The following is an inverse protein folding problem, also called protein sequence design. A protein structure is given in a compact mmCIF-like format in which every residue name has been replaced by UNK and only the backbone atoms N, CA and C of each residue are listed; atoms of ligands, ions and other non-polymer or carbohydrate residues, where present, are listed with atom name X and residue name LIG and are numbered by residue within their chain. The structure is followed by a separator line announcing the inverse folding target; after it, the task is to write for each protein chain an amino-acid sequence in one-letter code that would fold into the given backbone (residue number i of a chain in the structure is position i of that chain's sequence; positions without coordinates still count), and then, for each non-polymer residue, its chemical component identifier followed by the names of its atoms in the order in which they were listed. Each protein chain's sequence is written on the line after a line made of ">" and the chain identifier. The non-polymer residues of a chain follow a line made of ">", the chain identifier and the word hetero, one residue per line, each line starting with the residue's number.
data_IF_166297946095
#
_entry.id   IF_166297946095
#
_cell.length_a   1.000
_cell.length_b   1.000
_cell.length_c   1.000
_cell.angle_alpha   90.00
_cell.angle_beta   90.00
_cell.angle_gamma   90.00
#
_symmetry.space_group_name_H-M   'P 1'
#
loop_
_entity.id
_entity.type
_entity.pdbx_description
1 polymer ?
#
# COMPACT_ATOMS: atom_id res chain seq x y z
N UNK A 1 -62.06 -0.05 5.27
CA UNK A 1 -62.46 0.48 4.07
C UNK A 1 -61.31 1.11 3.65
N UNK A 2 -60.48 1.14 2.63
CA UNK A 2 -60.77 0.12 1.64
C UNK A 2 -58.64 0.22 1.04
N UNK A 3 -58.27 -1.69 1.64
CA UNK A 3 -57.50 -2.17 0.10
C UNK A 3 -56.31 -1.90 -0.55
N UNK A 4 -55.35 -3.03 -0.38
CA UNK A 4 -54.82 -3.34 -1.52
C UNK A 4 -54.09 -2.29 -2.15
N UNK A 5 -52.70 -2.56 -2.32
CA UNK A 5 -51.75 -2.79 -2.80
C UNK A 5 -50.06 -3.55 -2.23
N UNK A 6 -50.39 -4.79 -2.07
CA UNK A 6 -48.93 -5.89 -1.78
C UNK A 6 -48.59 -6.22 -3.00
N UNK A 7 -47.60 -5.86 -3.80
CA UNK A 7 -46.65 -6.01 -4.85
C UNK A 7 -45.65 -6.90 -3.96
N UNK A 8 -45.91 -8.55 -4.13
CA UNK A 8 -44.85 -9.32 -3.84
C UNK A 8 -44.07 -8.95 -5.04
N UNK A 9 -42.34 -8.97 -4.58
CA UNK A 9 -41.84 -9.17 -5.80
C UNK A 9 -41.02 -10.48 -5.35
N UNK A 10 -40.60 -12.00 -5.99
CA UNK A 10 -39.92 -13.13 -5.99
C UNK A 10 -38.74 -13.15 -5.11
N UNK A 11 -38.86 -14.42 -4.63
CA UNK A 11 -37.06 -14.76 -4.36
C UNK A 11 -36.03 -15.14 -5.87
N UNK A 12 -35.52 -14.83 -6.27
CA UNK A 12 -34.48 -15.45 -7.34
C UNK A 12 -33.58 -14.87 -7.63
N UNK A 13 -32.30 -14.60 -6.83
CA UNK A 13 -30.92 -14.55 -7.37
C UNK A 13 -29.94 -13.87 -6.47
N UNK A 14 -29.45 -14.68 -5.94
CA UNK A 14 -28.13 -14.33 -4.79
C UNK A 14 -27.19 -13.75 -5.82
N UNK A 15 -27.06 -12.42 -5.90
CA UNK A 15 -26.32 -12.16 -6.57
C UNK A 15 -25.48 -10.62 -5.06
N UNK A 16 -25.13 -10.45 -4.26
CA UNK A 16 -24.66 -9.80 -3.32
C UNK A 16 -24.82 -8.35 -3.95
N UNK A 17 -25.44 -7.94 -3.90
CA UNK A 17 -25.99 -6.30 -4.10
C UNK A 17 -25.32 -5.31 -3.10
N UNK A 18 -23.93 -5.61 -3.52
CA UNK A 18 -23.08 -4.44 -2.10
C UNK A 18 -23.22 -3.12 -2.49
N UNK A 19 -23.98 -2.72 -1.46
CA UNK A 19 -24.18 -0.84 -1.75
C UNK A 19 -23.20 -0.49 -1.28
N UNK A 20 -22.03 -0.43 -2.47
CA UNK A 20 -21.25 1.19 -2.35
C UNK A 20 -21.58 2.29 -2.08
N UNK A 21 -22.11 2.68 -0.97
CA UNK A 21 -21.98 3.95 -0.59
C UNK A 21 -21.47 4.87 -1.49
N UNK A 22 -21.79 5.67 -2.33
CA UNK A 22 -21.19 6.69 -2.81
C UNK A 22 -20.57 7.74 -1.90
N UNK A 23 -19.08 7.91 -2.01
CA UNK A 23 -18.65 9.21 -1.30
C UNK A 23 -18.29 8.63 0.54
N UNK A 24 -17.40 7.11 0.56
CA UNK A 24 -17.16 7.03 1.91
C UNK A 24 -16.20 7.37 2.43
N UNK A 25 -15.69 8.21 3.09
CA UNK A 25 -14.18 8.72 3.44
C UNK A 25 -13.09 7.75 3.66
N UNK A 26 -12.00 7.93 3.25
CA UNK A 26 -10.92 6.74 3.37
C UNK A 26 -10.06 7.14 4.03
N UNK A 27 -9.40 8.62 3.98
CA UNK A 27 -8.26 8.87 4.27
C UNK A 27 -8.52 10.59 4.26
N UNK A 28 -7.51 11.24 5.54
CA UNK A 28 -7.37 12.88 5.18
C UNK A 28 -6.55 13.20 5.12
N UNK A 29 -5.79 13.90 4.94
CA UNK A 29 -4.30 14.63 5.11
C UNK A 29 -4.20 15.92 4.91
N UNK A 30 -3.76 16.77 5.93
CA UNK A 30 -3.40 17.83 5.72
C UNK A 30 -2.72 18.56 4.71
N UNK A 31 -2.88 19.49 3.84
CA UNK A 31 -1.17 19.79 2.82
C UNK A 31 -0.50 20.81 3.70
N UNK A 32 1.03 20.43 4.28
CA UNK A 32 1.60 21.63 4.41
C UNK A 32 2.21 22.72 3.75
N UNK A 33 1.46 24.23 3.45
CA UNK A 33 2.28 24.87 2.78
C UNK A 33 3.47 25.83 3.44
N UNK A 34 4.64 25.12 3.29
CA UNK A 34 5.70 25.69 3.54
C UNK A 34 6.10 26.99 3.85
N UNK A 35 4.99 28.30 3.08
CA UNK A 35 5.17 29.48 3.00
C UNK A 35 3.75 30.16 2.80
N UNK A 36 2.52 30.06 3.03
CA UNK A 36 1.36 30.95 3.52
C UNK A 36 1.40 31.74 4.54
N UNK A 37 1.99 33.43 4.38
CA UNK A 37 1.82 34.72 5.72
C UNK A 37 0.31 34.39 5.91
N UNK A 38 -0.36 34.08 5.03
CA UNK A 38 -2.09 33.93 5.67
C UNK A 38 -2.45 32.61 6.54
N UNK A 39 -2.21 33.12 8.03
CA UNK A 39 -2.58 32.04 9.10
C UNK A 39 -3.46 31.09 8.75
N UNK A 40 -4.53 32.14 8.40
CA UNK A 40 -5.62 31.56 8.50
C UNK A 40 -6.30 30.62 7.67
N UNK A 41 -6.08 30.45 6.86
CA UNK A 41 -6.34 29.56 5.61
C UNK A 41 -5.63 27.92 5.47
N UNK A 42 -5.98 26.82 5.65
CA UNK A 42 -5.89 25.81 6.02
C UNK A 42 -6.19 24.77 4.64
N UNK A 43 -5.68 24.10 4.39
CA UNK A 43 -5.84 23.06 3.09
C UNK A 43 -6.16 21.33 3.50
N UNK A 44 -6.34 20.85 3.24
CA UNK A 44 -6.86 19.24 3.43
C UNK A 44 -7.44 18.88 2.30
N UNK A 45 -6.64 17.10 1.73
CA UNK A 45 -7.53 16.22 0.90
C UNK A 45 -8.14 15.33 1.47
N UNK A 46 -8.92 15.19 1.08
CA UNK A 46 -9.97 13.55 1.43
C UNK A 46 -10.39 12.71 0.38
N UNK A 47 -9.75 11.79 0.45
CA UNK A 47 -10.08 10.65 -0.14
C UNK A 47 -11.10 9.91 -0.28
N UNK A 48 -11.91 9.29 -1.25
CA UNK A 48 -13.16 8.50 -1.20
C UNK A 48 -13.32 7.59 -1.86
N UNK A 49 -13.73 6.64 -2.16
CA UNK A 49 -14.19 5.17 -2.78
C UNK A 49 -13.84 5.61 -4.29
N UNK A 50 -13.96 6.74 -5.06
CA UNK A 50 -13.83 6.99 -6.04
C UNK A 50 -12.78 8.62 -6.79
N UNK A 51 -12.91 9.42 -5.49
CA UNK A 51 -12.65 10.71 -5.86
C UNK A 51 -11.54 11.02 -4.69
N UNK A 52 -10.69 12.07 -5.11
CA UNK A 52 -10.16 13.14 -4.14
C UNK A 52 -10.70 14.72 -3.91
N UNK A 53 -10.91 14.78 -2.61
CA UNK A 53 -11.72 16.16 -3.00
C UNK A 53 -10.59 17.55 -2.19
N UNK A 54 -9.88 18.46 -2.34
CA UNK A 54 -9.24 19.60 -1.74
C UNK A 54 -10.48 20.29 -0.84
N UNK A 55 -10.33 20.68 0.18
CA UNK A 55 -10.71 21.67 0.89
C UNK A 55 -10.30 22.78 1.35
N UNK A 56 -10.41 24.01 1.28
CA UNK A 56 -10.03 25.39 2.25
C UNK A 56 -10.54 25.35 3.05
N UNK A 57 -10.29 25.74 4.64
CA UNK A 57 -11.00 25.94 5.75
C UNK A 57 -10.12 27.12 6.01
N UNK A 58 -11.25 28.19 6.36
CA UNK A 58 -11.03 29.38 6.60
C UNK A 58 -10.87 29.53 8.43
N UNK A 59 -10.13 29.58 9.13
CA UNK A 59 -10.01 29.86 10.99
C UNK A 59 -10.56 31.05 10.90
N UNK A 60 -11.69 31.45 10.77
CA UNK A 60 -12.52 32.57 11.37
C UNK A 60 -13.38 32.26 12.77
N UNK A 61 -14.02 33.32 13.10
CA UNK A 61 -15.16 33.01 14.76
C UNK A 61 -16.32 32.23 13.88
N UNK A 62 -16.33 32.44 12.73
CA UNK A 62 -17.05 31.52 12.32
C UNK A 62 -16.20 30.56 11.10
N UNK A 63 -16.03 29.54 11.42
CA UNK A 63 -15.63 28.36 10.77
C UNK A 63 -16.00 28.04 9.40
N UNK A 64 -15.37 28.66 8.53
CA UNK A 64 -15.71 28.55 7.18
C UNK A 64 -14.82 27.06 6.10
N UNK A 65 -15.72 26.34 5.44
CA UNK A 65 -14.93 25.47 4.85
C UNK A 65 -15.64 25.33 3.30
N UNK A 66 -14.40 25.65 2.04
CA UNK A 66 -14.79 25.59 0.77
C UNK A 66 -14.30 24.33 0.15
N UNK A 67 -14.82 23.69 -0.79
CA UNK A 67 -14.44 22.69 -1.84
C UNK A 67 -13.85 23.22 -2.64
N UNK A 68 -12.41 23.50 -3.29
CA UNK A 68 -11.54 24.00 -3.81
C UNK A 68 -11.75 22.96 -5.52
N UNK A 69 -11.52 22.00 -5.25
CA UNK A 69 -11.88 20.96 -6.19
C UNK A 69 -12.15 19.60 -5.85
N UNK A 70 -12.90 19.05 -6.92
CA UNK A 70 -12.39 17.55 -6.93
C UNK A 70 -11.37 16.49 -8.03
N UNK A 71 -11.16 15.35 -7.97
CA UNK A 71 -10.46 14.69 -9.07
C UNK A 71 -11.07 12.85 -8.83
N UNK A 72 -11.98 12.82 -9.42
CA UNK A 72 -12.12 11.66 -10.00
C UNK A 72 -11.18 10.38 -10.50
N UNK A 73 -10.61 10.01 -10.15
CA UNK A 73 -10.04 8.44 -10.78
C UNK A 73 -10.08 7.01 -10.55
N UNK A 74 -11.21 6.87 -10.04
CA UNK A 74 -12.38 5.57 -10.23
C UNK A 74 -13.31 5.49 -10.27
N UNK A 75 -13.09 6.17 -12.24
CA UNK A 75 -14.63 6.50 -12.46
C UNK A 75 -15.42 4.93 -13.58
N UNK A 76 -16.55 4.90 -13.66
CA UNK A 76 -17.03 5.08 -14.56
C UNK A 76 -16.66 4.38 -15.94
N UNK A 77 -16.75 6.05 -16.36
CA UNK A 77 -16.14 6.14 -17.44
C UNK A 77 -14.84 5.76 -17.89
N UNK A 78 -14.53 4.61 -18.94
CA UNK A 78 -13.54 4.12 -19.28
C UNK A 78 -12.42 4.92 -20.04
N UNK A 79 -12.68 6.54 -20.05
CA UNK A 79 -11.99 7.23 -20.44
C UNK A 79 -11.11 8.25 -19.55
N UNK A 80 -11.18 8.62 -18.40
CA UNK A 80 -10.82 9.31 -17.42
C UNK A 80 -10.08 8.46 -15.93
N UNK A 81 -10.76 7.33 -15.82
CA UNK A 81 -9.71 7.31 -14.19
C UNK A 81 -8.78 5.99 -14.78
N UNK A 82 -8.21 5.41 -13.56
CA UNK A 82 -6.83 4.27 -13.70
C UNK A 82 -7.48 3.04 -14.36
N UNK A 83 -8.43 3.21 -14.12
CA UNK A 83 -9.42 1.70 -14.70
C UNK A 83 -8.92 0.98 -16.65
N UNK A 84 -8.23 2.16 -17.00
CA UNK A 84 -7.86 2.45 -18.56
C UNK A 84 -6.59 1.87 -18.52
N UNK A 85 -5.55 1.80 -17.18
CA UNK A 85 -4.17 1.19 -17.14
C UNK A 85 -4.48 -0.15 -16.71
N UNK A 86 -5.41 -0.63 -16.47
CA UNK A 86 -5.86 -1.63 -15.86
C UNK A 86 -6.70 -2.59 -16.55
N UNK A 87 -5.81 -3.97 -17.11
CA UNK A 87 -6.60 -4.90 -17.80
C UNK A 87 -7.50 -5.73 -17.20
N UNK A 88 -8.60 -5.67 -18.17
CA UNK A 88 -9.98 -6.19 -17.81
C UNK A 88 -11.00 -5.56 -16.22
N UNK A 89 -12.10 -7.09 -15.90
CA UNK A 89 -12.82 -6.04 -14.84
C UNK A 89 -12.49 -6.45 -13.81
N UNK A 90 -11.88 -5.20 -12.67
CA UNK A 90 -10.86 -5.10 -12.08
C UNK A 90 -12.00 -4.10 -10.99
N UNK A 91 -12.10 -4.32 -9.55
CA UNK A 91 -12.39 -3.60 -8.70
C UNK A 91 -11.33 -3.03 -8.10
N UNK A 92 -12.00 -1.82 -7.41
CA UNK A 92 -10.62 -0.96 -7.13
C UNK A 92 -11.17 -0.43 -5.62
N UNK A 93 -10.05 -0.43 -5.10
CA UNK A 93 -10.28 0.49 -3.14
C UNK A 93 -9.49 1.28 -3.44
N UNK A 94 -9.60 2.34 -3.30
CA UNK A 94 -8.89 3.33 -2.67
C UNK A 94 -8.52 3.37 -0.77
N UNK A 95 -7.39 2.80 -0.61
CA UNK A 95 -7.45 3.02 0.68
C UNK A 95 -6.85 3.72 1.89
N UNK A 96 -5.66 4.11 1.50
CA UNK A 96 -5.32 5.46 1.89
C UNK A 96 -4.62 6.34 1.11
N UNK A 97 -4.19 7.83 1.51
CA UNK A 97 -3.55 8.83 0.59
C UNK A 97 -2.38 9.63 1.80
N UNK A 98 -1.55 9.56 0.95
CA UNK A 98 -0.18 10.57 1.50
C UNK A 98 -0.09 11.87 0.44
N UNK A 99 0.43 12.76 1.26
CA UNK A 99 1.19 13.65 0.68
C UNK A 99 2.64 13.43 0.92
N UNK A 100 3.56 14.27 0.08
CA UNK A 100 5.18 14.45 0.30
C UNK A 100 5.55 15.24 1.02
N UNK A 101 6.48 15.46 1.70
CA UNK A 101 7.09 16.45 2.70
C UNK A 101 7.06 18.12 1.89
N UNK A 102 7.44 18.01 0.70
CA UNK A 102 7.22 19.34 -0.46
C UNK A 102 6.17 19.77 -0.38
N UNK A 103 4.48 18.93 -0.37
CA UNK A 103 3.51 18.99 -1.08
C UNK A 103 3.35 18.79 -2.52
N UNK A 104 4.24 18.37 -3.01
CA UNK A 104 4.28 18.29 -4.89
C UNK A 104 3.23 16.86 -5.14
N UNK A 105 3.59 16.10 -4.43
CA UNK A 105 3.49 14.93 -4.85
C UNK A 105 2.66 13.93 -3.80
N UNK A 106 1.35 13.38 -4.22
CA UNK A 106 0.47 12.61 -3.98
C UNK A 106 0.24 11.13 -3.99
N UNK A 107 0.51 10.50 -3.31
CA UNK A 107 0.06 9.14 -3.52
C UNK A 107 -0.49 8.13 -2.52
N UNK A 108 -0.99 7.23 -3.88
CA UNK A 108 -2.50 6.48 -2.87
C UNK A 108 -2.25 5.27 -3.28
N UNK A 109 -2.65 4.37 -2.21
CA UNK A 109 -2.34 3.30 -1.76
C UNK A 109 -3.55 2.58 -2.17
N UNK A 110 -3.75 1.51 -3.23
CA UNK A 110 -4.83 0.86 -3.64
C UNK A 110 -4.82 -0.58 -3.54
N UNK A 111 -5.84 -1.15 -3.23
CA UNK A 111 -6.08 -2.89 -4.25
C UNK A 111 -6.75 -2.55 -5.03
N UNK A 112 -6.65 -3.80 -5.75
CA UNK A 112 -7.60 -4.02 -7.06
C UNK A 112 -7.81 -5.57 -6.73
N UNK A 113 -8.59 -6.25 -7.21
CA UNK A 113 -9.35 -7.05 -6.81
C UNK A 113 -9.09 -8.04 -8.40
N UNK A 114 -8.69 -8.62 -8.55
CA UNK A 114 -8.40 -9.70 -9.88
C UNK A 114 -8.78 -11.01 -10.16
N UNK A 115 -9.12 -11.34 -11.12
CA UNK A 115 -9.82 -12.59 -11.60
C UNK A 115 -8.53 -13.35 -12.45
N UNK A 116 -7.95 -14.37 -12.24
CA UNK A 116 -7.18 -15.02 -13.08
C UNK A 116 -8.22 -15.85 -14.50
N UNK A 117 -8.28 -15.35 -15.51
CA UNK A 117 -8.73 -16.41 -16.17
C UNK A 117 -8.55 -17.90 -16.30
N UNK A 118 -7.30 -18.14 -16.10
CA UNK A 118 -6.38 -19.63 -16.69
C UNK A 118 -7.08 -20.13 -15.10
N UNK A 119 -6.43 -19.59 -14.76
CA UNK A 119 -6.33 -20.41 -12.89
C UNK A 119 -8.36 -20.31 -12.25
N UNK A 120 -8.75 -19.49 -12.99
CA UNK A 120 -10.26 -18.60 -12.22
C UNK A 120 -9.90 -18.42 -11.04
N UNK A 121 -8.55 -18.16 -10.19
CA UNK A 121 -8.26 -18.00 -8.85
C UNK A 121 -8.63 -16.28 -8.54
N UNK A 122 -8.98 -15.98 -7.38
CA UNK A 122 -8.97 -14.71 -7.07
C UNK A 122 -7.62 -13.89 -6.42
N UNK A 123 -7.64 -13.09 -6.38
CA UNK A 123 -6.17 -12.29 -5.96
C UNK A 123 -6.31 -10.87 -5.66
N UNK A 124 -6.04 -10.13 -4.47
CA UNK A 124 -5.72 -9.04 -4.62
C UNK A 124 -4.27 -8.32 -4.83
N UNK A 125 -4.07 -6.85 -5.72
CA UNK A 125 -2.97 -6.53 -6.31
C UNK A 125 -2.91 -5.19 -5.48
N UNK A 126 -1.75 -4.95 -4.80
CA UNK A 126 -1.73 -3.96 -4.15
C UNK A 126 -0.28 -3.31 -5.14
N UNK A 127 -0.93 -1.75 -5.29
CA UNK A 127 -0.66 -0.44 -5.97
C UNK A 127 -0.55 0.35 -5.74
N UNK A 128 0.93 1.75 -5.89
CA UNK A 128 0.65 3.11 -5.65
C UNK A 128 0.47 3.28 -7.13
N UNK A 129 -0.73 4.94 -6.77
CA UNK A 129 -0.53 5.42 -7.70
C UNK A 129 -0.15 7.01 -7.41
N UNK A 130 0.99 7.62 -7.94
CA UNK A 130 1.50 8.94 -7.84
C UNK A 130 0.53 10.00 -8.81
N UNK A 131 0.57 11.39 -8.36
CA UNK A 131 0.03 12.44 -8.92
C UNK A 131 0.68 13.63 -8.29
N UNK A 132 0.58 14.54 -9.30
CA UNK A 132 1.11 15.75 -9.29
C UNK A 132 -0.16 17.01 -9.93
N UNK A 133 -0.04 17.92 -9.63
CA UNK A 133 -0.59 18.89 -9.88
C UNK A 133 -0.19 19.58 -11.58
N UNK A 134 -1.12 19.31 -12.27
CA UNK A 134 -0.46 20.37 -13.88
C UNK A 134 0.36 21.17 -13.74
N UNK A 135 0.92 21.40 -14.89
CA UNK A 135 2.12 22.72 -14.63
C UNK A 135 0.79 23.68 -15.00
N UNK A 136 1.17 24.86 -14.78
CA UNK A 136 0.29 26.06 -15.26
C UNK A 136 -1.33 26.34 -14.60
N UNK A 137 -1.17 25.43 -13.53
CA UNK A 137 -2.82 25.16 -12.50
C UNK A 137 -2.40 25.84 -11.36
N UNK A 138 -3.49 27.20 -11.13
CA UNK A 138 -3.20 27.46 -9.59
C UNK A 138 -4.02 27.14 -8.76
N UNK A 139 -3.85 26.17 -8.24
CA UNK A 139 -4.30 25.85 -6.98
C UNK A 139 -5.02 26.83 -5.95
N UNK A 140 -4.29 27.99 -5.79
CA UNK A 140 -4.73 29.12 -4.83
C UNK A 140 -5.74 29.57 -5.10
N UNK A 141 -6.59 29.74 -6.29
CA UNK A 141 -7.36 30.48 -6.69
C UNK A 141 -8.63 29.83 -6.81
N UNK A 142 -9.81 30.52 -6.32
CA UNK A 142 -11.45 30.19 -5.59
C UNK A 142 -12.26 29.40 -6.34
N UNK A 143 -11.98 29.26 -7.82
CA UNK A 143 -12.64 28.58 -8.64
C UNK A 143 -11.35 28.10 -9.79
N UNK A 144 -11.44 26.58 -9.86
CA UNK A 144 -11.06 26.22 -10.67
C UNK A 144 -12.60 25.28 -11.05
N UNK A 145 -12.66 25.31 -12.49
CA UNK A 145 -14.03 24.94 -13.27
C UNK A 145 -13.92 23.52 -13.02
N UNK A 146 -15.16 23.03 -12.91
CA UNK A 146 -15.50 21.91 -12.33
C UNK A 146 -15.21 20.65 -13.76
N UNK A 147 -14.68 21.18 -14.80
CA UNK A 147 -14.12 20.12 -15.88
C UNK A 147 -12.91 19.98 -15.91
N UNK A 148 -12.20 21.27 -15.36
CA UNK A 148 -10.39 20.66 -15.16
C UNK A 148 -9.53 19.85 -14.53
N UNK A 149 -8.73 18.77 -15.57
CA UNK A 149 -8.12 18.17 -14.66
C UNK A 149 -7.40 18.99 -14.17
N UNK A 150 -7.36 18.93 -12.37
CA UNK A 150 -6.23 19.65 -11.69
C UNK A 150 -4.77 18.92 -11.80
N UNK A 151 -4.96 17.14 -11.34
CA UNK A 151 -4.06 16.07 -11.01
C UNK A 151 -3.91 15.50 -12.34
N UNK A 152 -2.76 15.39 -12.21
CA UNK A 152 -2.16 14.18 -13.42
C UNK A 152 -1.42 13.25 -13.01
N UNK A 153 -0.98 12.00 -13.78
CA UNK A 153 -0.43 10.76 -13.12
C UNK A 153 1.04 11.39 -13.07
N UNK A 154 2.21 11.00 -12.28
CA UNK A 154 3.33 11.41 -12.00
C UNK A 154 4.27 10.41 -13.01
N UNK A 155 4.18 9.20 -12.34
CA UNK A 155 4.30 7.51 -13.03
C UNK A 155 3.39 6.46 -13.32
N UNK A 156 3.73 5.69 -13.86
CA UNK A 156 2.87 4.82 -14.08
C UNK A 156 2.67 3.75 -12.69
N UNK A 157 1.66 3.47 -12.85
CA UNK A 157 0.99 2.81 -11.62
C UNK A 157 1.95 1.53 -10.85
N UNK A 158 2.27 1.64 -9.73
CA UNK A 158 3.28 0.70 -9.25
C UNK A 158 3.01 -0.05 -8.54
N UNK A 159 2.99 -1.35 -9.00
CA UNK A 159 2.70 -2.65 -8.65
C UNK A 159 3.64 -3.19 -7.03
N UNK A 160 3.13 -2.96 -5.68
CA UNK A 160 3.98 -3.55 -4.97
C UNK A 160 3.56 -4.85 -4.28
N UNK A 161 2.78 -5.72 -4.31
CA UNK A 161 2.33 -7.08 -4.30
C UNK A 161 1.41 -7.69 -5.21
N UNK A 162 2.19 -8.20 -6.32
CA UNK A 162 1.00 -8.67 -7.55
C UNK A 162 0.02 -9.03 -7.24
N UNK A 163 0.11 -10.68 -6.15
CA UNK A 163 -0.76 -11.71 -6.04
C UNK A 163 -0.88 -11.93 -4.50
N UNK A 164 -1.42 -11.02 -3.25
CA UNK A 164 -1.87 -11.28 -2.19
C UNK A 164 -3.45 -12.35 -2.35
N UNK A 165 -3.03 -12.99 -1.30
CA UNK A 165 -5.06 -13.42 -0.41
C UNK A 165 -5.61 -12.63 -0.87
N UNK A 166 -7.18 -12.87 -1.27
CA UNK A 166 -8.44 -11.97 -0.97
C UNK A 166 -8.73 -11.97 0.46
N UNK A 167 -8.32 -10.34 0.67
CA UNK A 167 -8.49 -10.13 2.09
C UNK A 167 -10.11 -9.30 2.34
N UNK A 168 -11.14 -9.61 3.40
CA UNK A 168 -11.85 -8.58 3.54
C UNK A 168 -11.71 -7.45 3.53
N UNK A 169 -13.09 -6.36 3.35
CA UNK A 169 -13.41 -5.33 3.71
C UNK A 169 -12.49 -4.42 4.64
N UNK A 170 -12.64 -5.00 5.73
CA UNK A 170 -12.38 -4.28 7.24
C UNK A 170 -11.08 -4.33 7.13
N UNK A 171 -10.35 -5.55 7.03
CA UNK A 171 -9.10 -5.36 6.30
C UNK A 171 -8.41 -4.83 5.06
N UNK A 172 -8.45 -4.44 4.42
CA UNK A 172 -8.47 -3.00 3.31
C UNK A 172 -8.66 -2.15 4.05
N UNK A 173 -9.65 -1.87 4.92
CA UNK A 173 -9.94 -0.41 5.00
C UNK A 173 -8.70 0.00 6.38
N UNK A 174 -7.85 -1.32 7.04
CA UNK A 174 -7.13 -0.96 7.84
C UNK A 174 -5.58 -0.42 7.93
N UNK A 175 -5.69 -0.81 5.87
CA UNK A 175 -4.30 -0.06 5.86
C UNK A 175 -3.69 1.21 5.53
N UNK A 176 -2.46 1.43 6.08
CA UNK A 176 -2.29 2.39 6.23
C UNK A 176 -1.05 2.86 5.22
N UNK A 177 -0.88 4.33 4.78
CA UNK A 177 0.35 4.80 3.78
C UNK A 177 1.07 5.66 4.70
N UNK A 178 2.58 5.17 4.39
CA UNK A 178 3.24 7.11 5.03
C UNK A 178 4.13 6.63 3.52
N UNK A 179 4.86 7.93 3.52
CA UNK A 179 5.87 8.40 1.99
C UNK A 179 7.01 9.20 2.47
N UNK A 180 8.44 8.85 2.17
CA UNK A 180 9.11 9.30 2.67
C UNK A 180 10.38 8.33 2.58
N UNK A 181 10.94 8.92 3.57
CA UNK A 181 12.51 8.02 3.96
C UNK A 181 13.41 7.25 2.99
N UNK A 182 14.76 7.23 3.98
CA UNK A 182 15.68 6.96 2.90
C UNK A 182 15.49 5.17 2.36
N UNK A 183 15.73 4.85 1.25
CA UNK A 183 15.86 5.47 0.23
C UNK A 183 15.27 6.74 -0.35
N UNK A 184 15.21 7.67 -0.80
CA UNK A 184 14.68 8.47 -1.38
C UNK A 184 13.55 8.06 -2.39
N UNK A 185 11.89 8.23 -2.09
CA UNK A 185 10.44 7.62 -2.58
C UNK A 185 10.25 6.49 -2.36
N UNK A 186 11.10 5.70 -1.19
CA UNK A 186 10.34 4.99 -0.39
C UNK A 186 8.95 5.36 0.37
N UNK A 187 8.22 4.16 0.31
CA UNK A 187 7.14 4.13 1.35
C UNK A 187 6.68 3.20 2.57
N UNK A 188 6.25 3.00 3.47
CA UNK A 188 5.80 2.31 4.32
C UNK A 188 4.22 1.84 4.28
N UNK A 189 3.81 1.16 4.54
CA UNK A 189 2.67 -0.13 4.45
C UNK A 189 2.34 -0.14 5.61
N UNK A 190 1.53 0.27 6.19
CA UNK A 190 1.03 -0.38 7.73
C UNK A 190 -0.19 -1.71 7.69
N UNK A 191 -0.17 -2.61 7.69
CA UNK A 191 -1.67 -3.70 7.81
C UNK A 191 -2.23 -3.59 9.18
N UNK A 192 -3.44 -3.89 9.33
CA UNK A 192 -3.97 -3.83 10.52
C UNK A 192 -3.85 -4.74 11.77
N UNK A 193 -2.85 -5.73 10.82
CA UNK A 193 -2.66 -6.69 11.56
C UNK A 193 -1.37 -6.57 12.11
N UNK A 194 -0.86 -5.25 12.35
CA UNK A 194 0.40 -4.95 13.24
C UNK A 194 1.60 -5.26 12.28
N UNK A 195 2.06 -5.21 10.89
CA UNK A 195 2.93 -5.39 10.19
C UNK A 195 3.45 -4.27 9.45
N UNK A 196 4.54 -4.08 9.38
CA UNK A 196 5.04 -3.40 8.36
C UNK A 196 5.93 -3.19 7.45
N UNK A 197 5.51 -3.06 6.26
CA UNK A 197 6.18 -3.26 4.87
C UNK A 197 6.50 -1.73 4.14
N UNK A 198 8.38 -2.12 4.09
CA UNK A 198 8.63 -0.79 3.20
C UNK A 198 9.02 -1.45 1.90
N UNK A 199 8.65 -0.36 0.57
CA UNK A 199 9.02 -0.67 -0.32
C UNK A 199 9.39 1.05 -0.84
N UNK A 200 10.33 0.27 -1.84
CA UNK A 200 11.15 1.30 -3.21
C UNK A 200 11.36 0.84 -4.23
N UNK A 201 10.88 1.47 -5.28
CA UNK A 201 10.85 1.60 -6.61
C UNK A 201 12.44 1.75 -6.85
N UNK A 202 13.32 0.88 -7.48
CA UNK A 202 14.49 1.24 -8.39
C UNK A 202 14.63 0.35 -9.27
N UNK A 203 15.47 1.27 -10.50
CA UNK A 203 15.51 0.64 -11.73
C UNK A 203 14.93 -0.94 -12.60
N UNK A 204 13.33 -0.15 -12.10
CA UNK A 204 12.39 -0.90 -12.71
C UNK A 204 12.22 -2.06 -12.01
N UNK A 205 12.27 -2.36 -10.68
CA UNK A 205 12.23 -3.11 -10.16
C UNK A 205 11.39 -2.74 -8.45
N UNK A 206 10.58 -3.10 -7.97
CA UNK A 206 9.93 -2.58 -6.78
C UNK A 206 10.80 -4.15 -5.96
N UNK A 207 11.44 -3.25 -4.80
CA UNK A 207 11.99 -3.38 -3.61
C UNK A 207 11.12 -3.80 -2.83
N UNK A 208 10.65 -4.86 -1.20
CA UNK A 208 10.12 -4.82 -0.42
C UNK A 208 11.20 -5.32 0.97
N UNK A 209 10.87 -4.48 2.01
CA UNK A 209 11.43 -5.09 3.14
C UNK A 209 10.37 -5.43 3.83
N UNK A 210 10.14 -6.70 4.83
CA UNK A 210 9.06 -6.19 5.81
C UNK A 210 10.07 -6.45 6.91
N UNK A 211 9.33 -5.09 7.78
CA UNK A 211 9.70 -4.76 8.84
C UNK A 211 9.31 -6.13 10.33
N UNK A 212 10.68 -6.76 10.51
CA UNK A 212 9.97 -8.01 11.61
C UNK A 212 10.53 -8.22 12.65
N UNK A 213 9.87 -7.92 13.69
CA UNK A 213 9.58 -7.91 14.85
C UNK A 213 10.07 -8.98 15.72
N UNK A 214 11.37 -8.56 16.88
CA UNK A 214 11.26 -9.36 18.16
C UNK A 214 10.13 -9.88 18.33
N UNK A 215 10.14 -11.60 19.41
CA UNK A 215 8.77 -12.35 19.59
C UNK A 215 8.21 -11.32 20.61
N UNK A 216 8.87 -10.46 21.59
CA UNK A 216 7.99 -9.45 22.80
C UNK A 216 7.87 -8.10 22.03
N UNK A 217 7.99 -7.59 20.86
CA UNK A 217 8.04 -5.90 20.82
C UNK A 217 6.66 -6.02 20.00
N UNK A 218 5.97 -7.05 19.97
CA UNK A 218 4.21 -7.02 19.52
C UNK A 218 4.09 -5.79 18.21
N UNK A 219 2.92 -5.44 18.24
CA UNK A 219 2.01 -4.75 16.83
C UNK A 219 3.35 -3.51 16.67
N UNK A 220 3.48 -3.04 15.11
CA UNK A 220 3.21 -2.15 14.81
C UNK A 220 2.49 -1.11 14.67
N UNK A 221 2.35 -0.38 15.24
CA UNK A 221 1.62 0.50 15.37
C UNK A 221 1.24 1.66 14.97
N UNK A 222 2.74 2.58 14.29
CA UNK A 222 2.37 3.73 13.31
C UNK A 222 3.88 3.75 12.77
N UNK A 223 4.18 4.53 12.20
CA UNK A 223 5.66 4.81 11.11
C UNK A 223 6.20 6.40 11.05
N UNK A 224 6.72 6.76 11.08
CA UNK A 224 7.65 8.00 10.55
C UNK A 224 8.66 7.81 9.99
N UNK A 225 9.22 8.92 9.41
CA UNK A 225 10.64 9.35 9.01
C UNK A 225 11.20 9.76 9.78
N UNK A 226 12.90 9.73 10.00
CA UNK A 226 13.63 10.67 11.19
C UNK A 226 13.74 12.24 10.36
N UNK A 227 14.13 12.91 11.06
CA UNK A 227 14.88 14.28 9.90
C UNK A 227 16.28 13.84 9.75
N UNK A 228 16.69 14.71 9.02
CA UNK A 228 18.32 14.32 8.54
C UNK A 228 18.99 16.14 8.35
N UNK A 229 20.26 15.96 8.66
CA UNK A 229 20.96 17.12 8.62
C UNK A 229 21.15 17.57 7.31
N UNK A 230 21.03 17.37 6.35
CA UNK A 230 21.00 17.71 4.68
C UNK A 230 19.37 17.88 4.68
N UNK A 231 18.56 17.92 4.92
CA UNK A 231 17.35 18.74 4.56
C UNK A 231 16.32 17.54 3.81
N UNK A 232 16.66 16.46 3.72
CA UNK A 232 16.34 15.14 2.92
C UNK A 232 15.68 14.59 3.87
N UNK A 233 14.79 13.47 3.96
CA UNK A 233 14.46 12.69 4.84
C UNK A 233 15.39 11.33 5.53
N UNK A 234 15.32 11.30 6.59
CA UNK A 234 16.70 10.30 6.80
C UNK A 234 15.65 8.52 7.10
N UNK A 235 16.17 7.96 7.99
CA UNK A 235 16.04 6.75 8.34
C UNK A 235 14.46 6.51 8.49
N UNK A 236 13.63 5.35 8.05
CA UNK A 236 12.15 5.01 8.63
C UNK A 236 12.66 4.80 9.98
N UNK A 237 11.62 5.08 10.58
CA UNK A 237 11.29 4.75 12.04
C UNK A 237 9.66 3.98 12.45
N UNK A 238 9.74 3.09 12.58
CA UNK A 238 8.41 2.38 13.49
C UNK A 238 7.96 2.19 15.10
N UNK A 239 7.41 2.63 15.18
CA UNK A 239 6.68 2.71 16.59
C UNK A 239 5.67 1.27 17.24
N UNK A 240 6.32 0.31 18.02
CA UNK A 240 6.05 -0.81 18.52
C UNK A 240 5.64 -0.67 19.88
N UNK A 241 4.20 -1.65 19.91
CA UNK A 241 3.11 -1.81 21.08
C UNK A 241 3.94 -1.77 22.53
N UNK A 242 5.16 -2.31 22.64
CA UNK A 242 6.28 -3.18 23.31
C UNK A 242 7.41 -2.51 23.25
N UNK A 243 8.15 -2.58 22.38
CA UNK A 243 9.46 -2.35 22.38
C UNK A 243 10.08 -0.88 21.92
N UNK A 244 8.72 0.40 21.65
CA UNK A 244 8.82 1.62 21.63
C UNK A 244 9.47 1.79 20.24
N UNK A 245 10.00 2.75 19.58
CA UNK A 245 10.66 3.24 18.49
C UNK A 245 11.73 2.67 17.72
N UNK A 246 12.18 1.87 16.40
CA UNK A 246 12.67 1.01 15.79
C UNK A 246 13.03 2.19 14.63
N UNK A 247 14.44 1.73 14.13
CA UNK A 247 14.89 2.41 13.14
C UNK A 247 15.05 1.34 12.33
N UNK A 248 14.63 1.87 10.94
CA UNK A 248 15.07 0.72 9.46
C UNK A 248 15.73 1.78 8.97
N UNK A 249 17.23 1.14 8.74
CA UNK A 249 18.34 1.68 8.00
C UNK A 249 17.89 1.12 6.84
N UNK A 250 18.57 2.59 5.85
CA UNK A 250 18.57 2.52 4.55
C UNK A 250 19.10 1.05 3.68
N UNK A 251 19.86 0.84 4.50
CA UNK A 251 20.50 -0.76 3.31
C UNK A 251 19.81 -1.59 3.91
N UNK A 252 18.52 -1.69 4.50
CA UNK A 252 17.70 -3.20 4.49
C UNK A 252 16.70 -3.31 3.63
N UNK A 253 16.34 -1.58 3.40
CA UNK A 253 15.34 -1.48 2.43
C UNK A 253 15.72 -1.29 0.92
N UNK A 254 17.31 -1.08 0.89
CA UNK A 254 18.22 -1.27 0.14
C UNK A 254 18.20 -2.79 -0.88
N UNK A 255 18.69 -3.17 0.16
CA UNK A 255 18.96 -4.90 0.11
C UNK A 255 17.11 -5.75 -0.03
N UNK A 256 16.60 -5.07 0.01
CA UNK A 256 15.04 -5.80 0.14
C UNK A 256 15.44 -7.23 0.91
N UNK A 257 13.96 -7.75 1.70
CA UNK A 257 14.47 -8.78 3.03
C UNK A 257 12.90 -9.96 2.31
N UNK A 258 12.21 -9.25 1.40
CA UNK A 258 11.20 -10.35 0.87
C UNK A 258 11.14 -10.40 -0.50
N UNK A 259 11.38 -11.10 -1.53
CA UNK A 259 10.83 -11.18 -2.79
C UNK A 259 9.20 -11.00 -2.28
N UNK A 260 8.73 -10.61 -3.50
CA UNK A 260 6.81 -10.43 -3.21
C UNK A 260 6.27 -11.80 -3.09
N UNK A 261 5.19 -11.97 -1.65
CA UNK A 261 5.41 -13.31 -1.14
C UNK A 261 4.36 -14.02 -1.85
N UNK A 262 5.97 -15.26 -2.37
CA UNK A 262 4.91 -16.42 -3.05
C UNK A 262 4.83 -16.92 -1.70
N UNK A 263 3.31 -16.48 -0.79
CA UNK A 263 2.87 -17.05 0.06
C UNK A 263 1.92 -17.66 -0.55
N UNK A 264 2.53 -18.71 -1.17
CA UNK A 264 1.48 -20.16 -2.03
C UNK A 264 0.20 -20.65 -0.91
N UNK A 265 -0.72 -20.75 -2.62
CA UNK A 265 -1.59 -21.91 -2.55
C UNK A 265 -1.13 -23.05 -1.79
N UNK A 266 -1.25 -22.67 -0.06
CA UNK A 266 -1.06 -24.74 0.63
C UNK A 266 -1.61 -24.36 1.83
N UNK A 267 -2.88 -24.87 1.79
CA UNK A 267 -3.56 -25.37 2.95
C UNK A 267 -4.04 -26.80 2.12
N UNK A 268 -3.84 -27.47 2.52
CA UNK A 268 -4.95 -28.97 3.05
C UNK A 268 -5.09 -30.06 1.77
N UNK A 269 -4.34 -31.39 1.60
CA UNK A 269 -4.65 -32.41 1.26
C UNK A 269 -3.51 -33.42 1.30
N UNK A 270 -2.50 -33.61 2.33
CA UNK A 270 -2.02 -34.87 2.68
C UNK A 270 -1.93 -35.60 3.87
N UNK A 271 -2.67 -36.49 4.62
CA UNK A 271 -2.77 -37.18 5.44
C UNK A 271 -0.91 -38.00 5.88
N UNK A 272 -0.92 -37.91 7.19
CA UNK A 272 0.26 -39.13 7.65
C UNK A 272 -0.18 -40.14 7.03
N UNK A 273 0.89 -40.96 6.60
CA UNK A 273 1.44 -42.00 7.67
C UNK A 273 2.97 -42.69 6.94
N UNK A 274 3.91 -42.99 7.95
CA UNK A 274 5.24 -44.07 7.47
C UNK A 274 6.20 -43.71 6.96
N UNK A 275 7.51 -43.33 7.69
CA UNK A 275 8.26 -44.36 8.45
C UNK A 275 9.02 -44.72 7.21
N UNK A 276 10.63 -44.48 7.53
CA UNK A 276 11.71 -45.60 7.69
C UNK A 276 12.73 -44.94 7.97
N UNK A 277 13.46 -44.53 8.71
CA UNK A 277 14.83 -45.07 9.37
C UNK A 277 15.12 -46.18 8.44
N UNK A 278 16.87 -45.93 8.43
CA UNK A 278 17.70 -46.51 7.27
C UNK A 278 17.73 -46.66 6.04
N UNK A 279 18.33 -45.66 5.22
CA UNK A 279 19.28 -46.01 4.39
C UNK A 279 21.03 -45.93 4.69
N UNK A 280 21.61 -46.84 5.55
CA UNK A 280 23.16 -47.09 5.66
C UNK A 280 23.99 -46.61 4.33
N UNK A 281 25.11 -46.00 4.43
CA UNK A 281 26.26 -46.15 3.78
C UNK A 281 26.31 -46.48 2.42
N UNK A 282 26.75 -45.98 2.09
CA UNK A 282 28.43 -46.34 0.91
C UNK A 282 28.50 -44.98 0.25
N UNK A 283 29.89 -44.95 0.70
CA UNK A 283 30.32 -43.52 0.03
C UNK A 283 31.93 -43.92 0.79
N UNK A 284 32.74 -45.25 0.09
CA UNK A 284 33.76 -45.47 0.60
C UNK A 284 34.93 -45.67 -0.43
N UNK A 285 35.72 -44.24 -0.44
CA UNK A 285 36.85 -44.10 -0.94
C UNK A 285 37.54 -45.80 -0.98
N UNK A 286 38.09 -45.99 -2.41
CA UNK A 286 39.35 -47.08 -2.49
C UNK A 286 40.66 -46.51 -1.76
N UNK A 287 40.92 -48.34 -0.61
CA UNK A 287 42.27 -47.93 -0.56
C UNK A 287 42.99 -48.22 -1.25
N UNK A 288 44.73 -48.41 -0.73
CA UNK A 288 45.31 -48.77 0.50
C UNK A 288 46.54 -47.83 0.45
N UNK A 289 47.24 -47.69 1.40
CA UNK A 289 48.67 -47.64 1.80
C UNK A 289 49.35 -46.64 3.21
N UNK A 290 49.65 -47.50 4.00
CA UNK A 290 50.00 -47.52 5.11
C UNK A 290 50.98 -46.51 6.14
N UNK A 291 51.08 -46.36 6.93
CA UNK A 291 50.95 -45.21 8.18
C UNK A 291 52.57 -45.47 8.75
N UNK A 292 53.09 -44.24 8.37
CA UNK A 292 54.22 -43.28 9.40
C UNK A 292 55.40 -43.93 9.98
N UNK A 293 56.47 -43.06 9.99
CA UNK A 293 57.25 -42.49 10.69
C UNK A 293 58.76 -41.68 9.99
N UNK A 294 58.78 -40.46 10.25
CA UNK A 294 59.68 -40.09 11.40
C UNK A 294 61.08 -38.78 11.03
N UNK A 295 61.30 -38.19 11.20
CA UNK A 295 62.75 -37.31 11.21
C UNK A 295 64.31 -37.78 10.79
N UNK A 296 64.47 -36.50 10.49
CA UNK A 296 66.21 -36.15 10.63
C UNK A 296 67.14 -36.59 9.73
N UNK A 297 67.82 -35.59 9.09
CA UNK A 297 69.25 -35.44 8.67
C UNK A 297 70.10 -36.37 7.94
N UNK A 298 70.25 -36.29 6.89
CA UNK A 298 72.02 -36.00 5.98
C UNK A 298 71.69 -36.20 4.69
#
# INVERSE_FOLDING_TARGET
>A
MDQDMLSKNSEGSDGGQFFGGRGYPRSLVWQSRSHSLDKSNRQFLLLTDHEIRCFAIELSPSLNVSKIWTHEFVGTDGDLGIQKDLAGQKRIWPLDLQIDNDGKVITDLIAIFCKDRVTSSSYTEYSLLTMQYKSGVNVSSECVQPHERILEKKAPIQVIIPKARVEDEEFLFSMRLKVGGKPAGSVVILSGDGTATVSHYWRNSTRIYQFDLPYDAGRVLDASVFPSDDGEDGAWAVLTENAGVWAIPERAVLLGGVEPPERSLSCKGSSNERSSVEERKNLSFAGNIASRRAASEA
#
